data_IF_152858993949
#
_entry.id   IF_152858993949
#
_cell.length_a   1.000
_cell.length_b   1.000
_cell.length_c   1.000
_cell.angle_alpha   90.00
_cell.angle_beta   90.00
_cell.angle_gamma   90.00
#
_symmetry.space_group_name_H-M   'P 1'
#
loop_
_entity.id
_entity.type
_entity.pdbx_description
1 polymer ?
#
# COMPACT_ATOMS: atom_id res chain seq x y z
N UNK A 1 24.56 -117.04 -55.49
CA UNK A 1 23.09 -118.01 -55.63
C UNK A 1 21.70 -117.13 -56.00
N UNK A 2 21.57 -116.62 -56.70
CA UNK A 2 19.74 -115.46 -56.89
C UNK A 2 19.47 -114.88 -55.86
N UNK A 3 18.60 -114.10 -56.41
CA UNK A 3 17.48 -113.10 -55.92
C UNK A 3 16.62 -113.12 -54.84
N UNK A 4 15.99 -112.35 -54.20
CA UNK A 4 14.89 -112.15 -54.11
C UNK A 4 14.54 -111.35 -53.01
N UNK A 5 13.53 -109.84 -53.13
CA UNK A 5 12.93 -108.79 -53.13
C UNK A 5 11.98 -109.29 -51.87
N UNK A 6 11.99 -108.01 -51.01
CA UNK A 6 10.85 -108.11 -50.50
C UNK A 6 10.24 -106.74 -49.90
N UNK A 7 9.68 -105.73 -50.52
CA UNK A 7 9.23 -104.29 -49.90
C UNK A 7 8.27 -104.57 -49.43
N UNK A 8 8.21 -104.84 -47.86
CA UNK A 8 7.16 -104.28 -47.11
C UNK A 8 7.41 -104.63 -45.21
N UNK A 9 8.26 -103.51 -45.48
CA UNK A 9 8.81 -102.89 -43.99
C UNK A 9 8.88 -101.56 -43.19
N UNK A 10 8.47 -100.57 -44.69
CA UNK A 10 8.55 -99.00 -44.18
C UNK A 10 7.25 -98.03 -43.59
N UNK A 11 6.52 -98.82 -43.80
CA UNK A 11 5.05 -98.59 -43.14
C UNK A 11 5.04 -98.37 -41.94
N UNK A 12 5.34 -99.60 -40.90
CA UNK A 12 5.37 -100.15 -39.34
C UNK A 12 6.51 -99.33 -38.77
N UNK A 13 7.29 -98.72 -39.07
CA UNK A 13 8.30 -97.77 -38.63
C UNK A 13 8.13 -96.66 -38.42
N UNK A 14 7.23 -96.00 -38.95
CA UNK A 14 6.81 -94.50 -38.95
C UNK A 14 5.47 -94.28 -38.25
N UNK A 15 4.49 -95.23 -38.09
CA UNK A 15 3.52 -95.20 -36.83
C UNK A 15 3.81 -95.50 -35.14
N UNK A 16 5.21 -96.12 -35.30
CA UNK A 16 5.66 -96.34 -34.04
C UNK A 16 6.43 -95.07 -33.55
N UNK A 17 7.40 -94.45 -34.37
CA UNK A 17 7.64 -93.05 -33.88
C UNK A 17 7.39 -92.27 -33.71
N UNK A 18 5.59 -91.65 -34.54
CA UNK A 18 5.08 -90.99 -34.26
C UNK A 18 4.23 -91.02 -32.76
N UNK A 19 3.79 -92.19 -32.39
CA UNK A 19 3.19 -92.36 -31.36
C UNK A 19 4.23 -92.54 -29.77
N UNK A 20 5.12 -91.98 -30.16
CA UNK A 20 6.58 -92.47 -29.17
C UNK A 20 7.15 -90.93 -28.83
N UNK A 21 6.61 -89.56 -29.93
CA UNK A 21 6.83 -88.89 -29.95
C UNK A 21 5.68 -87.59 -29.50
N UNK A 22 4.25 -88.50 -29.67
CA UNK A 22 3.06 -88.06 -29.17
C UNK A 22 3.24 -87.68 -27.65
N UNK A 23 3.85 -89.02 -26.97
CA UNK A 23 3.87 -89.72 -25.39
C UNK A 23 5.18 -88.93 -25.01
N UNK A 24 6.55 -88.53 -25.67
CA UNK A 24 7.03 -87.74 -24.95
C UNK A 24 7.05 -86.28 -25.03
N UNK A 25 6.08 -85.66 -26.23
CA UNK A 25 5.71 -84.61 -25.70
C UNK A 25 4.00 -84.10 -24.94
N UNK A 26 3.61 -84.94 -24.29
CA UNK A 26 2.83 -85.16 -23.50
C UNK A 26 3.72 -85.31 -21.86
N UNK A 27 4.68 -85.95 -21.97
CA UNK A 27 6.06 -85.76 -20.48
C UNK A 27 6.33 -84.40 -20.58
N UNK A 28 6.70 -83.37 -21.06
CA UNK A 28 7.10 -82.65 -21.48
C UNK A 28 6.11 -80.76 -21.21
N UNK A 29 5.20 -81.34 -20.27
CA UNK A 29 4.78 -80.18 -19.68
C UNK A 29 5.66 -79.37 -19.02
N UNK A 30 6.03 -78.38 -19.45
CA UNK A 30 6.12 -77.53 -19.04
C UNK A 30 5.86 -77.03 -17.72
N UNK A 31 6.02 -77.13 -16.62
CA UNK A 31 5.21 -76.63 -15.50
C UNK A 31 4.65 -74.94 -15.95
N UNK A 32 3.13 -74.79 -15.74
CA UNK A 32 2.98 -73.48 -16.08
C UNK A 32 3.80 -72.65 -14.42
N UNK A 33 4.87 -72.13 -14.66
CA UNK A 33 5.55 -71.63 -13.90
C UNK A 33 4.76 -70.09 -13.82
N UNK A 34 3.64 -70.18 -13.04
CA UNK A 34 3.03 -68.83 -11.94
C UNK A 34 2.10 -69.23 -11.02
N UNK A 35 3.41 -70.11 -10.37
CA UNK A 35 2.49 -70.58 -8.90
C UNK A 35 3.04 -69.18 -7.74
N UNK A 36 2.51 -67.93 -7.81
CA UNK A 36 2.15 -67.51 -6.64
C UNK A 36 2.01 -68.39 -5.12
N UNK A 37 3.32 -68.04 -4.58
CA UNK A 37 3.10 -68.96 -3.33
C UNK A 37 3.20 -67.90 -1.93
N UNK A 38 1.63 -68.33 -1.28
CA UNK A 38 1.48 -67.63 -0.28
C UNK A 38 2.08 -68.43 0.74
N UNK A 39 2.51 -68.18 2.04
CA UNK A 39 2.41 -68.29 3.24
C UNK A 39 1.62 -67.88 4.43
N UNK A 40 1.46 -68.67 5.42
CA UNK A 40 1.02 -68.19 6.18
C UNK A 40 1.96 -68.66 7.91
N UNK A 41 2.79 -68.97 7.23
CA UNK A 41 3.75 -70.07 7.74
C UNK A 41 5.44 -70.03 8.06
N UNK A 42 5.89 -70.95 7.85
CA UNK A 42 7.21 -70.78 8.55
C UNK A 42 7.97 -70.68 6.75
N UNK A 43 8.72 -70.48 6.35
CA UNK A 43 9.46 -70.18 4.92
C UNK A 43 9.20 -71.28 3.81
N UNK A 44 8.46 -70.30 2.73
CA UNK A 44 8.47 -71.54 1.54
C UNK A 44 10.10 -71.54 0.94
N UNK A 45 9.67 -72.72 -0.25
CA UNK A 45 10.94 -73.00 -0.90
C UNK A 45 11.24 -71.91 -1.86
N UNK A 46 10.09 -70.96 -2.36
CA UNK A 46 10.67 -69.78 -3.04
C UNK A 46 10.73 -68.66 -2.07
N UNK A 47 10.99 -68.96 -0.70
CA UNK A 47 11.71 -67.39 -0.22
C UNK A 47 10.89 -66.46 0.86
N UNK A 48 9.46 -67.10 0.34
CA UNK A 48 8.26 -66.08 1.32
C UNK A 48 8.01 -66.53 2.83
N UNK A 49 8.75 -65.55 3.30
CA UNK A 49 8.65 -66.23 5.03
C UNK A 49 7.69 -65.39 5.65
N UNK A 50 6.62 -66.06 6.90
CA UNK A 50 5.59 -65.28 7.66
C UNK A 50 5.77 -66.11 8.99
N UNK A 51 6.50 -65.13 9.95
CA UNK A 51 7.08 -65.81 11.30
C UNK A 51 6.94 -64.88 12.01
N UNK A 52 6.56 -65.58 13.39
CA UNK A 52 6.78 -64.73 14.75
C UNK A 52 5.32 -64.74 15.28
N UNK A 53 4.31 -64.70 14.62
CA UNK A 53 2.78 -64.72 14.75
C UNK A 53 2.28 -65.29 13.71
N UNK A 54 1.14 -66.15 14.29
CA UNK A 54 0.28 -66.98 12.89
C UNK A 54 -0.33 -66.06 12.43
N UNK A 55 -1.07 -64.97 12.59
CA UNK A 55 -1.48 -63.63 11.84
C UNK A 55 -0.61 -63.26 10.65
N UNK A 56 0.56 -63.45 10.42
CA UNK A 56 1.65 -63.08 9.58
C UNK A 56 1.08 -63.85 8.42
N UNK A 57 1.15 -62.78 7.27
CA UNK A 57 1.14 -63.67 5.99
C UNK A 57 1.58 -62.69 4.86
N UNK A 58 2.40 -63.26 4.12
CA UNK A 58 3.78 -63.45 3.14
C UNK A 58 2.85 -64.01 1.76
N UNK A 59 3.20 -63.41 0.95
CA UNK A 59 2.81 -63.91 -0.33
C UNK A 59 4.12 -63.36 -1.67
N UNK A 60 4.64 -64.11 -2.58
CA UNK A 60 5.50 -63.98 -3.30
C UNK A 60 7.04 -64.01 -3.00
N UNK A 61 7.86 -63.91 -4.21
CA UNK A 61 8.98 -64.65 -4.24
C UNK A 61 9.93 -63.07 -2.95
N UNK A 62 10.45 -63.82 -1.97
CA UNK A 62 11.36 -62.78 -1.25
C UNK A 62 10.92 -62.26 -0.07
N UNK A 63 9.09 -62.37 -0.40
CA UNK A 63 7.97 -61.47 0.67
C UNK A 63 8.25 -61.75 1.94
N UNK A 64 8.64 -60.95 2.55
CA UNK A 64 8.72 -61.14 4.31
C UNK A 64 7.71 -60.14 5.23
N UNK A 65 6.83 -61.65 5.94
CA UNK A 65 6.16 -60.91 6.91
C UNK A 65 6.79 -61.31 8.38
N UNK A 66 7.05 -60.92 9.37
CA UNK A 66 8.18 -60.84 10.35
C UNK A 66 7.55 -60.02 11.74
N UNK A 67 7.22 -61.06 13.02
CA UNK A 67 7.07 -59.70 13.87
C UNK A 67 6.29 -61.13 15.51
N UNK A 68 6.44 -60.53 16.22
CA UNK A 68 6.36 -61.00 17.65
C UNK A 68 5.05 -60.92 18.55
N UNK A 69 4.41 -61.40 19.24
CA UNK A 69 3.30 -60.84 20.43
C UNK A 69 2.23 -60.33 19.77
N UNK A 70 1.60 -61.26 18.84
CA UNK A 70 0.00 -60.90 17.86
C UNK A 70 -0.15 -60.36 16.68
N UNK A 71 1.47 -59.98 16.26
CA UNK A 71 1.52 -59.35 15.04
C UNK A 71 0.44 -59.53 13.87
N UNK A 72 -0.20 -58.75 13.09
CA UNK A 72 -0.67 -59.06 11.98
C UNK A 72 0.12 -58.66 10.69
N UNK A 73 0.81 -58.76 10.43
CA UNK A 73 1.92 -58.17 9.21
C UNK A 73 1.55 -58.99 7.73
N UNK A 74 0.97 -58.12 7.01
CA UNK A 74 1.06 -58.37 5.17
C UNK A 74 1.54 -58.10 4.20
N UNK A 75 3.10 -58.90 3.96
CA UNK A 75 4.17 -58.38 2.63
C UNK A 75 3.15 -59.45 1.41
N UNK A 76 3.17 -59.02 0.02
CA UNK A 76 2.75 -59.18 -1.02
C UNK A 76 3.32 -58.62 -2.35
N UNK A 77 4.21 -59.51 -2.77
CA UNK A 77 4.61 -58.92 -4.18
C UNK A 77 5.92 -59.31 -4.04
N UNK A 78 7.06 -59.60 -5.17
CA UNK A 78 8.59 -59.78 -4.74
C UNK A 78 9.34 -59.01 -4.07
N UNK A 79 10.05 -59.61 -3.44
CA UNK A 79 10.64 -58.80 -1.47
C UNK A 79 9.96 -57.72 -0.75
N UNK A 80 8.56 -58.06 -1.18
CA UNK A 80 7.75 -57.18 -0.05
C UNK A 80 7.98 -57.46 1.39
N UNK A 81 8.23 -56.41 2.16
CA UNK A 81 8.58 -56.37 3.30
C UNK A 81 7.68 -55.79 4.56
N UNK A 82 6.64 -56.05 5.40
CA UNK A 82 6.10 -56.16 6.41
C UNK A 82 6.58 -56.86 7.60
N UNK A 83 7.70 -55.67 8.06
CA UNK A 83 7.90 -55.93 9.73
C UNK A 83 7.56 -55.28 10.89
N UNK A 84 7.52 -56.01 12.33
CA UNK A 84 7.24 -55.09 13.34
C UNK A 84 6.68 -55.98 14.61
N UNK A 85 6.98 -56.26 15.80
CA UNK A 85 6.14 -56.98 16.96
C UNK A 85 4.92 -55.90 17.27
N UNK A 86 3.96 -56.33 17.33
CA UNK A 86 2.57 -55.90 17.89
C UNK A 86 2.25 -55.11 17.12
N UNK A 87 2.72 -55.21 15.47
CA UNK A 87 2.01 -54.49 14.43
C UNK A 87 0.98 -55.06 13.76
N UNK A 88 0.62 -53.87 13.15
CA UNK A 88 -0.21 -54.80 11.82
C UNK A 88 0.45 -53.89 10.03
N UNK A 89 1.62 -53.94 9.78
CA UNK A 89 2.34 -53.05 8.77
C UNK A 89 1.88 -53.92 7.30
N UNK A 90 1.50 -53.50 6.31
CA UNK A 90 1.15 -53.71 5.04
C UNK A 90 1.94 -53.18 3.83
N UNK A 91 2.34 -54.59 3.63
CA UNK A 91 3.37 -53.98 2.40
C UNK A 91 3.02 -55.09 0.55
N UNK A 92 2.62 -54.31 -0.30
CA UNK A 92 2.73 -54.52 -1.31
C UNK A 92 3.65 -54.00 -2.36
N UNK A 93 3.80 -54.95 -3.57
CA UNK A 93 4.75 -54.81 -4.32
C UNK A 93 6.24 -54.85 -3.62
N UNK A 94 7.50 -54.22 -4.51
CA UNK A 94 8.60 -54.44 -3.62
C UNK A 94 8.53 -53.00 -2.98
N UNK A 95 7.92 -53.31 -1.49
CA UNK A 95 7.52 -52.61 -0.60
C UNK A 95 8.28 -52.81 0.45
N UNK A 96 8.43 -51.66 1.72
CA UNK A 96 8.74 -52.06 2.87
C UNK A 96 7.84 -51.05 3.84
N UNK A 97 6.97 -51.87 4.68
CA UNK A 97 6.50 -51.55 5.70
C UNK A 97 6.52 -52.01 7.39
N UNK A 98 7.29 -51.45 7.64
CA UNK A 98 8.09 -51.55 8.98
C UNK A 98 8.22 -51.00 10.29
N UNK A 99 7.79 -51.60 11.65
CA UNK A 99 8.06 -50.77 12.98
C UNK A 99 7.25 -51.55 13.57
N UNK A 100 8.09 -51.30 15.21
CA UNK A 100 7.15 -51.84 16.33
C UNK A 100 6.05 -51.35 16.70
N UNK A 101 5.25 -51.88 16.90
CA UNK A 101 3.43 -51.04 17.45
C UNK A 101 3.30 -50.30 16.65
N UNK A 102 3.36 -50.95 15.43
CA UNK A 102 2.82 -49.59 13.95
C UNK A 102 1.61 -50.56 13.38
N UNK A 103 1.45 -49.50 12.43
CA UNK A 103 0.02 -49.63 11.36
C UNK A 103 0.91 -49.12 10.00
N UNK A 104 1.63 -49.27 9.61
CA UNK A 104 2.48 -49.15 8.36
C UNK A 104 1.82 -49.40 6.90
N UNK A 105 1.51 -48.78 5.79
CA UNK A 105 1.17 -49.05 4.46
C UNK A 105 2.48 -48.51 3.43
N UNK A 106 2.49 -49.57 2.49
CA UNK A 106 3.41 -48.95 1.68
C UNK A 106 2.71 -50.22 0.29
N UNK A 107 2.37 -49.14 -0.75
CA UNK A 107 2.03 -49.79 -1.92
C UNK A 107 2.52 -49.37 -3.13
N UNK A 108 3.31 -50.03 -3.78
CA UNK A 108 3.89 -49.73 -4.79
C UNK A 108 5.46 -50.51 -5.31
N UNK A 109 6.29 -49.72 -6.63
CA UNK A 109 7.78 -50.01 -6.34
C UNK A 109 8.14 -49.00 -5.82
N UNK A 110 9.60 -50.03 -4.79
CA UNK A 110 10.25 -49.53 -4.38
C UNK A 110 10.29 -48.28 -3.29
N UNK A 111 8.91 -48.67 -2.31
CA UNK A 111 8.05 -47.39 -1.50
C UNK A 111 8.61 -48.05 0.03
N UNK A 112 8.22 -46.88 1.02
CA UNK A 112 8.94 -47.68 2.48
C UNK A 112 7.93 -46.63 3.11
N UNK A 113 7.03 -47.28 4.07
CA UNK A 113 6.28 -46.62 5.20
C UNK A 113 7.05 -47.45 6.54
N UNK A 114 7.60 -46.44 7.12
CA UNK A 114 8.55 -46.81 8.74
C UNK A 114 8.42 -46.00 9.54
N UNK A 115 8.61 -46.54 10.79
CA UNK A 115 8.86 -46.04 12.07
C UNK A 115 8.11 -47.09 13.37
N UNK A 116 8.69 -47.05 14.45
CA UNK A 116 8.01 -47.31 15.81
C UNK A 116 6.19 -46.74 16.37
N UNK A 117 5.70 -47.20 16.72
CA UNK A 117 4.44 -46.54 17.65
C UNK A 117 3.40 -45.62 15.94
N UNK A 118 3.62 -45.94 14.51
CA UNK A 118 3.45 -44.75 13.58
C UNK A 118 2.58 -45.66 12.87
N UNK A 119 1.69 -44.82 12.19
CA UNK A 119 0.64 -45.05 11.15
C UNK A 119 1.29 -44.33 9.87
N UNK A 120 2.20 -44.41 8.93
CA UNK A 120 2.51 -44.28 8.00
C UNK A 120 1.80 -44.73 6.27
N UNK A 121 1.69 -43.75 5.57
CA UNK A 121 1.13 -44.34 4.53
C UNK A 121 2.29 -43.75 3.31
N UNK A 122 2.51 -44.81 2.56
CA UNK A 122 3.60 -44.86 1.19
C UNK A 122 2.76 -45.01 0.08
N UNK A 123 2.12 -44.12 -1.17
CA UNK A 123 1.63 -45.20 -2.22
C UNK A 123 2.22 -44.28 -3.65
N UNK A 124 2.58 -44.86 -4.26
CA UNK A 124 3.40 -44.70 -5.59
C UNK A 124 5.03 -44.97 -5.63
N UNK A 125 5.51 -45.23 -7.00
CA UNK A 125 6.76 -45.88 -6.95
C UNK A 125 8.01 -44.79 -6.19
N UNK A 126 8.61 -45.42 -5.64
CA UNK A 126 9.84 -44.29 -4.80
C UNK A 126 8.70 -43.62 -3.75
N UNK A 127 8.02 -43.68 -3.65
CA UNK A 127 7.37 -43.04 -2.68
C UNK A 127 8.06 -43.38 -0.93
N UNK A 128 7.82 -42.40 -0.15
CA UNK A 128 8.58 -42.21 1.38
C UNK A 128 8.09 -41.73 2.31
N UNK A 129 7.25 -42.75 3.43
CA UNK A 129 6.62 -42.17 4.55
C UNK A 129 7.36 -42.54 5.82
N UNK A 130 7.89 -41.78 6.48
CA UNK A 130 8.44 -42.36 7.80
C UNK A 130 8.62 -41.88 8.72
N UNK A 131 8.88 -42.16 10.02
CA UNK A 131 9.30 -41.31 11.37
C UNK A 131 8.84 -42.34 12.46
N UNK A 132 9.06 -42.13 13.92
CA UNK A 132 8.60 -42.94 15.18
C UNK A 132 7.37 -41.86 15.40
N UNK A 133 6.24 -42.94 15.89
CA UNK A 133 5.33 -42.02 16.46
C UNK A 133 4.72 -40.82 15.61
N UNK A 134 4.37 -41.56 14.42
CA UNK A 134 3.93 -40.42 13.03
C UNK A 134 2.75 -41.16 12.25
N UNK A 135 1.86 -40.27 11.33
CA UNK A 135 1.05 -40.23 10.65
C UNK A 135 1.60 -39.90 9.02
N UNK A 136 2.70 -40.16 8.92
CA UNK A 136 3.08 -39.43 7.42
C UNK A 136 2.49 -40.05 6.42
N UNK A 137 1.90 -39.61 4.93
CA UNK A 137 1.62 -39.58 4.34
C UNK A 137 2.13 -38.84 2.70
N UNK A 138 2.82 -39.90 1.95
CA UNK A 138 3.26 -40.15 0.98
C UNK A 138 2.75 -40.58 -0.43
N UNK A 139 2.25 -39.59 -1.29
CA UNK A 139 1.27 -39.95 -2.22
C UNK A 139 1.68 -39.50 -3.90
N UNK A 140 2.33 -40.12 -4.66
CA UNK A 140 2.83 -39.74 -5.85
C UNK A 140 4.07 -40.63 -6.33
N UNK A 141 5.10 -40.39 -7.57
CA UNK A 141 6.65 -41.09 -7.57
C UNK A 141 6.91 -40.09 -6.95
N UNK A 142 8.08 -40.65 -5.80
CA UNK A 142 9.25 -40.16 -5.39
C UNK A 142 8.46 -39.39 -4.45
N UNK A 143 7.13 -38.98 -3.78
CA UNK A 143 6.73 -38.42 -2.89
C UNK A 143 7.61 -38.23 -1.24
N UNK A 144 7.95 -37.71 -0.80
CA UNK A 144 8.51 -37.79 0.33
C UNK A 144 7.88 -37.05 1.75
N UNK A 145 7.26 -37.56 2.88
CA UNK A 145 6.40 -37.60 3.77
C UNK A 145 7.63 -37.98 4.88
N UNK A 146 8.18 -37.08 5.77
CA UNK A 146 9.43 -37.53 6.80
C UNK A 146 9.09 -36.87 8.24
N UNK A 147 9.38 -37.72 9.75
CA UNK A 147 9.55 -36.83 10.97
C UNK A 147 8.94 -37.31 12.03
N UNK A 148 10.00 -37.70 13.22
CA UNK A 148 9.22 -38.34 14.40
C UNK A 148 8.28 -37.41 15.12
N UNK A 149 7.30 -38.16 15.91
CA UNK A 149 5.72 -37.40 16.09
C UNK A 149 4.94 -36.55 14.91
N UNK A 150 5.28 -36.51 14.18
CA UNK A 150 4.41 -35.55 12.94
C UNK A 150 3.39 -36.46 12.13
N UNK A 151 2.48 -35.52 11.36
CA UNK A 151 1.21 -35.48 10.61
C UNK A 151 1.71 -35.12 9.34
N UNK A 152 2.87 -35.42 8.41
CA UNK A 152 2.83 -34.69 7.06
C UNK A 152 2.14 -35.31 5.83
N UNK A 153 1.77 -34.29 4.87
CA UNK A 153 1.02 -35.14 3.63
C UNK A 153 2.23 -34.50 2.77
N UNK A 154 2.84 -35.51 2.21
CA UNK A 154 3.54 -35.13 0.46
C UNK A 154 2.24 -35.43 -0.31
N UNK A 155 1.58 -35.15 -1.30
CA UNK A 155 0.83 -35.60 -2.55
C UNK A 155 1.04 -34.89 -3.77
N UNK A 156 1.49 -35.81 -4.82
CA UNK A 156 2.75 -35.29 -5.95
C UNK A 156 3.68 -35.66 -6.66
N UNK A 157 4.19 -35.57 -7.65
CA UNK A 157 5.24 -36.08 -8.00
C UNK A 157 6.53 -35.58 -7.37
N UNK A 158 7.36 -35.86 -6.65
CA UNK A 158 8.61 -35.55 -5.76
C UNK A 158 7.78 -34.03 -5.01
N UNK A 159 6.82 -34.67 -4.72
CA UNK A 159 6.01 -33.66 -3.26
C UNK A 159 6.80 -34.01 -2.26
N UNK A 160 7.47 -33.01 -0.98
CA UNK A 160 8.57 -33.53 -0.04
C UNK A 160 7.73 -32.70 0.91
N UNK A 161 7.46 -32.99 2.18
CA UNK A 161 6.54 -32.92 3.46
C UNK A 161 7.51 -33.37 4.57
N UNK A 162 8.02 -32.42 4.98
CA UNK A 162 9.21 -33.23 5.96
C UNK A 162 9.23 -32.33 7.28
N UNK A 163 9.36 -32.70 8.64
CA UNK A 163 10.06 -32.22 10.30
C UNK A 163 9.61 -32.99 11.28
N UNK A 164 10.42 -33.01 12.18
CA UNK A 164 10.02 -33.75 13.09
C UNK A 164 9.13 -32.60 14.20
N UNK A 165 7.66 -33.11 14.77
CA UNK A 165 6.77 -32.84 16.03
C UNK A 165 5.85 -31.36 14.29
N UNK A 166 5.72 -32.25 13.04
CA UNK A 166 5.11 -31.11 12.22
C UNK A 166 4.00 -31.46 11.85
N UNK A 167 2.66 -31.04 11.21
CA UNK A 167 1.88 -31.14 9.93
C UNK A 167 1.95 -30.25 8.59
N UNK A 168 3.10 -31.04 8.29
CA UNK A 168 3.35 -29.88 6.59
C UNK A 168 2.38 -30.78 5.96
N UNK A 169 2.04 -30.01 4.80
CA UNK A 169 1.39 -30.29 3.72
C UNK A 169 1.61 -29.71 2.69
N UNK A 170 2.45 -30.57 1.35
CA UNK A 170 3.25 -30.29 0.25
C UNK A 170 1.90 -31.20 -1.19
N UNK A 171 1.59 -30.32 -1.54
CA UNK A 171 0.63 -30.98 -2.67
C UNK A 171 0.77 -30.18 -3.69
N UNK A 172 1.12 -30.86 -4.64
CA UNK A 172 1.54 -30.69 -6.05
C UNK A 172 2.83 -31.32 -6.35
N UNK A 173 3.38 -31.37 -7.98
CA UNK A 173 4.73 -31.47 -8.49
C UNK A 173 5.48 -30.91 -8.35
N UNK A 174 6.57 -31.73 -7.00
CA UNK A 174 7.50 -30.70 -6.69
C UNK A 174 7.48 -29.55 -5.95
N UNK A 175 6.59 -29.87 -4.64
CA UNK A 175 5.51 -29.06 -4.15
C UNK A 175 6.37 -29.06 -2.87
N UNK A 176 7.03 -28.25 -1.89
CA UNK A 176 7.91 -28.21 -0.65
C UNK A 176 7.15 -27.49 0.62
N UNK A 177 6.76 -28.80 1.80
CA UNK A 177 6.59 -27.88 2.86
C UNK A 177 7.33 -28.44 4.00
N UNK A 178 8.68 -27.87 4.41
CA UNK A 178 9.37 -28.20 5.63
C UNK A 178 9.74 -27.49 6.59
N UNK A 179 10.22 -28.15 7.90
CA UNK A 179 10.47 -27.27 8.86
C UNK A 179 10.23 -28.21 9.70
N UNK A 180 10.58 -27.84 11.17
CA UNK A 180 10.58 -28.93 12.46
C UNK A 180 8.87 -27.86 13.61
N UNK A 181 8.68 -28.63 14.04
CA UNK A 181 7.43 -28.03 15.19
C UNK A 181 6.84 -27.18 14.02
N UNK A 182 6.27 -27.23 12.33
CA UNK A 182 5.72 -26.31 11.57
C UNK A 182 4.32 -26.55 11.32
N UNK A 183 3.90 -26.08 10.82
CA UNK A 183 2.21 -26.29 9.69
C UNK A 183 2.17 -25.54 8.64
N UNK A 184 3.46 -26.01 8.04
CA UNK A 184 3.84 -25.52 6.78
C UNK A 184 2.36 -26.22 5.48
N UNK A 185 2.15 -24.96 4.90
CA UNK A 185 0.95 -25.63 3.61
C UNK A 185 1.74 -24.93 2.21
N UNK A 186 2.43 -25.77 1.27
CA UNK A 186 2.58 -25.56 0.16
C UNK A 186 1.68 -26.30 -1.35
N UNK A 187 0.71 -25.53 -2.12
CA UNK A 187 -0.50 -26.09 -2.79
C UNK A 187 0.00 -25.39 -4.31
N UNK A 188 0.60 -26.42 -5.15
CA UNK A 188 0.90 -25.51 -6.36
C UNK A 188 2.00 -26.61 -6.60
N UNK A 189 2.44 -26.29 -8.27
CA UNK A 189 3.63 -26.74 -8.09
C UNK A 189 5.00 -26.31 -8.50
N UNK A 190 5.81 -26.43 -7.51
CA UNK A 190 7.03 -26.09 -7.27
C UNK A 190 6.70 -24.87 -6.35
N UNK A 191 5.28 -24.89 -5.62
CA UNK A 191 5.40 -24.40 -4.61
C UNK A 191 5.99 -24.79 -3.34
N UNK A 192 6.78 -23.58 -2.33
CA UNK A 192 7.57 -23.80 -0.85
C UNK A 192 7.26 -22.94 -0.29
N UNK A 193 6.81 -24.02 0.85
CA UNK A 193 6.21 -23.32 2.66
C UNK A 193 7.21 -23.96 3.20
N UNK A 194 8.23 -23.00 3.84
CA UNK A 194 9.34 -23.60 4.54
C UNK A 194 9.89 -22.65 5.81
N UNK A 195 10.10 -23.35 6.89
CA UNK A 195 10.75 -22.62 8.69
C UNK A 195 10.46 -23.72 9.42
N UNK A 196 11.60 -23.37 10.50
CA UNK A 196 11.08 -24.32 11.55
C UNK A 196 10.35 -23.27 12.54
N UNK A 197 9.32 -23.73 13.55
CA UNK A 197 8.31 -23.15 14.45
C UNK A 197 7.77 -22.00 13.42
N UNK A 198 6.97 -22.68 11.85
CA UNK A 198 6.51 -21.77 11.57
C UNK A 198 4.87 -22.17 11.23
N UNK A 199 4.54 -21.32 10.47
CA UNK A 199 3.05 -21.46 9.48
C UNK A 199 2.64 -20.61 8.10
N UNK A 200 3.85 -21.52 7.49
CA UNK A 200 3.84 -20.34 6.04
C UNK A 200 2.75 -21.13 5.38
N UNK A 201 2.06 -20.22 4.47
CA UNK A 201 1.59 -20.77 3.19
C UNK A 201 1.38 -20.38 1.88
N UNK A 202 2.00 -21.04 0.44
CA UNK A 202 2.34 -21.02 -0.48
C UNK A 202 1.37 -21.75 -1.70
N UNK A 203 0.74 -20.37 -2.16
CA UNK A 203 -0.32 -21.12 -2.77
C UNK A 203 -0.21 -20.61 -4.28
N UNK A 204 0.54 -21.45 -5.58
CA UNK A 204 0.23 -21.35 -6.59
C UNK A 204 1.45 -21.93 -7.68
N UNK A 205 1.54 -21.98 -8.84
CA UNK A 205 3.52 -22.32 -9.32
C UNK A 205 3.82 -21.62 -8.73
N UNK A 206 4.95 -22.06 -8.51
CA UNK A 206 6.55 -21.17 -8.07
C UNK A 206 6.12 -20.24 -6.97
N UNK A 207 5.18 -20.61 -6.05
CA UNK A 207 4.98 -19.45 -4.95
C UNK A 207 6.07 -19.50 -3.36
N UNK A 208 6.21 -18.99 -2.96
CA UNK A 208 7.53 -19.05 -1.77
C UNK A 208 7.28 -18.45 -0.53
N UNK A 209 6.76 -19.14 0.24
CA UNK A 209 6.12 -18.64 1.76
C UNK A 209 7.25 -19.34 2.58
N UNK A 210 8.31 -18.43 3.13
CA UNK A 210 9.47 -18.85 3.63
C UNK A 210 10.03 -18.05 5.13
N UNK A 211 10.72 -18.89 5.84
CA UNK A 211 11.12 -17.98 7.61
C UNK A 211 10.76 -19.23 8.62
N UNK A 212 11.86 -18.84 9.44
CA UNK A 212 11.29 -19.59 10.86
C UNK A 212 10.99 -18.51 11.84
N UNK A 213 9.89 -18.98 12.74
CA UNK A 213 9.46 -18.33 13.75
C UNK A 213 8.00 -17.82 12.61
N UNK A 214 7.67 -18.12 11.73
CA UNK A 214 6.95 -17.13 10.44
C UNK A 214 5.56 -17.38 10.12
N UNK A 215 4.36 -16.67 9.67
CA UNK A 215 3.23 -17.10 9.31
C UNK A 215 3.02 -16.30 8.05
N UNK A 216 4.16 -16.39 7.02
CA UNK A 216 4.22 -15.83 5.54
C UNK A 216 2.81 -16.35 4.76
N UNK A 217 2.53 -15.51 3.84
CA UNK A 217 1.93 -15.85 2.78
C UNK A 217 1.56 -15.30 1.45
N UNK A 218 2.07 -16.26 0.64
CA UNK A 218 2.58 -16.33 -0.69
C UNK A 218 1.18 -17.09 -1.69
N UNK A 219 0.57 -16.11 -2.36
CA UNK A 219 -0.72 -16.46 -3.22
C UNK A 219 -0.50 -15.98 -4.77
N UNK A 220 -0.60 -16.72 -5.55
CA UNK A 220 -0.16 -16.17 -6.86
C UNK A 220 0.97 -17.27 -7.91
N UNK A 221 1.25 -17.38 -8.92
CA UNK A 221 2.14 -17.76 -9.51
C UNK A 221 2.95 -17.07 -9.59
N UNK A 222 4.53 -17.65 -8.66
CA UNK A 222 5.96 -17.01 -8.35
C UNK A 222 5.60 -15.70 -7.45
N UNK A 223 4.66 -15.15 -6.68
CA UNK A 223 3.85 -14.67 -5.47
C UNK A 223 5.86 -14.94 -4.25
N UNK A 224 6.11 -13.96 -3.29
CA UNK A 224 6.91 -14.62 -2.78
C UNK A 224 6.68 -13.48 -1.90
N UNK A 225 6.51 -14.26 -0.40
CA UNK A 225 6.13 -13.87 0.81
C UNK A 225 7.45 -14.07 2.21
N UNK A 226 8.47 -13.72 2.18
CA UNK A 226 9.84 -14.50 3.44
C UNK A 226 10.04 -13.68 4.08
N UNK A 227 10.74 -14.00 5.20
CA UNK A 227 11.36 -13.17 6.34
C UNK A 227 11.19 -14.64 7.95
N UNK A 228 12.13 -14.31 8.30
CA UNK A 228 12.21 -14.44 9.51
C UNK A 228 11.30 -14.04 10.48
N UNK A 229 10.69 -14.64 11.70
CA UNK A 229 10.00 -14.28 12.59
C UNK A 229 8.73 -13.11 11.82
N UNK A 230 8.01 -12.94 11.21
CA UNK A 230 6.96 -12.56 9.76
C UNK A 230 5.70 -12.73 9.49
N UNK A 231 5.14 -12.03 9.33
CA UNK A 231 3.74 -11.86 8.75
C UNK A 231 3.55 -11.87 7.55
N UNK A 232 4.39 -11.98 6.16
CA UNK A 232 4.51 -11.42 5.37
C UNK A 232 3.58 -11.26 4.41
N UNK A 233 2.41 -11.03 3.61
CA UNK A 233 1.65 -11.09 2.72
C UNK A 233 1.86 -11.24 1.27
N UNK A 234 2.27 -11.43 0.64
CA UNK A 234 2.16 -11.56 -1.40
C UNK A 234 1.04 -11.96 -1.48
N UNK A 235 0.15 -11.48 -2.30
CA UNK A 235 -0.79 -11.97 -3.36
C UNK A 235 -0.90 -11.21 -4.81
N UNK A 236 -0.19 -12.07 -6.03
CA UNK A 236 -0.51 -11.94 -7.11
C UNK A 236 0.27 -12.07 -8.13
N UNK A 237 0.34 -12.58 -9.00
CA UNK A 237 1.58 -12.82 -10.10
C UNK A 237 2.79 -12.04 -9.70
N UNK A 238 4.04 -12.65 -9.38
CA UNK A 238 5.84 -12.05 -9.08
C UNK A 238 5.07 -10.93 -8.09
N UNK A 239 4.08 -10.58 -7.25
CA UNK A 239 4.07 -9.91 -5.99
C UNK A 239 5.30 -10.50 -4.84
N UNK A 240 5.65 -9.28 -4.39
CA UNK A 240 6.70 -9.84 -3.48
C UNK A 240 6.58 -9.00 -2.01
N UNK A 241 6.65 -9.15 -0.87
CA UNK A 241 6.40 -9.23 0.30
C UNK A 241 7.61 -9.86 1.56
N UNK A 242 8.71 -9.28 1.47
CA UNK A 242 9.87 -9.62 1.97
C UNK A 242 10.03 -8.78 3.22
N UNK A 243 10.68 -9.23 4.09
CA UNK A 243 11.30 -8.61 5.25
C UNK A 243 11.37 -9.89 6.59
N UNK A 244 12.23 -10.07 7.17
CA UNK A 244 12.59 -10.48 8.88
C UNK A 244 11.94 -9.34 9.69
N UNK A 245 11.49 -9.73 10.64
CA UNK A 245 10.58 -9.37 11.75
C UNK A 245 9.36 -7.77 11.20
N UNK A 246 8.91 -8.60 10.15
CA UNK A 246 7.83 -7.75 9.47
C UNK A 246 6.22 -8.50 9.14
N UNK A 247 5.46 -7.34 9.26
CA UNK A 247 4.22 -7.63 8.25
C UNK A 247 4.12 -6.58 7.06
N UNK A 248 4.61 -6.94 6.03
CA UNK A 248 4.62 -6.31 4.71
C UNK A 248 3.61 -7.13 3.75
N UNK A 249 2.48 -5.78 3.19
CA UNK A 249 1.41 -6.40 2.60
C UNK A 249 1.86 -6.01 1.12
N UNK A 250 1.52 -7.07 -0.02
CA UNK A 250 1.98 -6.74 -1.79
C UNK A 250 0.75 -7.63 -2.03
N UNK A 251 -0.02 -6.44 -2.59
CA UNK A 251 -1.63 -6.85 -3.70
C UNK A 251 -1.14 -6.38 -5.12
N UNK A 252 -1.19 -7.36 -5.99
CA UNK A 252 -1.20 -6.71 -7.33
C UNK A 252 -0.38 -7.80 -7.89
N UNK A 253 -0.24 -7.74 -9.42
CA UNK A 253 1.02 -8.15 -10.15
C UNK A 253 2.03 -7.44 -9.97
N UNK A 254 2.98 -8.34 -9.75
CA UNK A 254 4.06 -7.58 -9.35
C UNK A 254 4.44 -6.45 -7.82
N UNK A 255 3.67 -6.49 -6.91
CA UNK A 255 3.75 -5.14 -6.45
C UNK A 255 4.75 -5.60 -5.53
N UNK A 256 5.35 -5.08 -4.91
CA UNK A 256 6.39 -5.08 -3.95
C UNK A 256 6.52 -4.60 -2.55
N UNK A 257 6.38 -5.19 -1.35
CA UNK A 257 6.18 -4.17 0.15
C UNK A 257 7.53 -4.90 0.39
N UNK A 258 8.42 -4.31 0.48
CA UNK A 258 9.95 -4.70 1.19
C UNK A 258 10.70 -4.12 1.98
N UNK A 259 11.01 -4.66 3.49
CA UNK A 259 11.69 -4.13 4.80
C UNK A 259 11.74 -4.94 5.39
N UNK A 260 12.82 -5.13 5.99
CA UNK A 260 13.00 -5.73 7.77
C UNK A 260 12.57 -4.81 8.65
N UNK A 261 11.35 -5.15 9.86
CA UNK A 261 11.33 -4.60 10.91
C UNK A 261 9.74 -3.77 10.36
N UNK A 262 9.39 -3.92 8.93
CA UNK A 262 8.92 -2.86 8.44
C UNK A 262 7.12 -3.31 8.58
N UNK A 263 6.59 -2.32 8.13
CA UNK A 263 5.00 -2.52 7.90
C UNK A 263 4.49 -2.13 6.77
N UNK A 264 5.02 -2.66 5.78
CA UNK A 264 4.77 -1.84 4.08
C UNK A 264 3.92 -2.46 2.97
N UNK A 265 2.96 -1.39 2.53
CA UNK A 265 1.78 -1.81 1.95
C UNK A 265 1.73 -1.63 0.42
N UNK A 266 1.99 -2.18 -0.55
CA UNK A 266 1.79 -1.88 -1.75
C UNK A 266 0.40 -2.48 -2.42
N UNK A 267 -0.32 -2.11 -2.63
CA UNK A 267 -1.67 -2.12 -3.21
C UNK A 267 -1.51 -1.86 -4.93
N UNK A 268 -2.02 -2.59 -5.76
CA UNK A 268 -2.16 -2.23 -7.46
C UNK A 268 -0.83 -3.06 -8.36
N UNK A 269 -0.83 -2.74 -9.65
CA UNK A 269 -0.34 -3.44 -10.31
C UNK A 269 0.83 -2.67 -10.57
N UNK A 270 2.60 -3.88 -9.86
CA UNK A 270 3.75 -2.60 -10.08
C UNK A 270 4.06 -1.60 -8.67
N UNK A 271 2.84 -1.48 -7.83
CA UNK A 271 3.24 -0.41 -7.09
C UNK A 271 4.31 -1.14 -5.53
N UNK A 272 5.19 0.45 -5.40
CA UNK A 272 5.88 -0.54 -4.55
C UNK A 272 5.75 0.61 -3.05
N UNK A 273 6.45 -0.51 -2.02
CA UNK A 273 6.21 0.03 -0.61
C UNK A 273 7.31 -0.52 -0.14
N UNK A 274 8.59 0.58 0.26
CA UNK A 274 9.62 -0.05 0.57
C UNK A 274 10.53 0.53 1.71
N UNK A 275 11.46 -0.10 2.16
CA UNK A 275 12.16 0.78 3.53
C UNK A 275 12.18 -0.16 4.92
N UNK A 276 13.35 -0.33 5.65
CA UNK A 276 13.84 -1.09 6.66
C UNK A 276 12.64 -0.02 7.80
N UNK A 277 12.15 -0.78 8.72
CA UNK A 277 11.70 -0.06 10.08
C UNK A 277 10.77 0.91 10.07
N UNK A 278 10.09 0.86 9.11
CA UNK A 278 9.31 2.02 8.67
C UNK A 278 7.73 1.32 7.67
N UNK A 279 6.67 2.33 7.95
CA UNK A 279 5.63 1.57 7.65
C UNK A 279 4.93 2.38 6.29
N UNK A 280 5.77 1.82 5.14
CA UNK A 280 5.24 3.29 3.47
C UNK A 280 3.94 2.00 3.24
N UNK A 281 3.31 3.31 2.13
CA UNK A 281 1.30 2.69 1.60
C UNK A 281 1.64 3.31 0.83
N UNK A 282 1.84 2.59 -0.65
CA UNK A 282 1.57 2.58 -2.02
C UNK A 282 0.38 1.87 -2.13
N UNK A 283 -0.45 2.66 -3.15
CA UNK A 283 -2.47 2.60 -3.47
C UNK A 283 -2.00 2.90 -5.07
N UNK A 284 -2.15 2.27 -5.83
CA UNK A 284 -2.60 2.55 -7.23
C UNK A 284 -1.33 2.05 -8.37
N UNK A 285 -1.95 1.20 -9.40
CA UNK A 285 -1.14 0.96 -10.37
C UNK A 285 0.26 1.77 -10.40
N UNK A 286 1.78 1.03 -10.31
CA UNK A 286 3.34 2.12 -10.11
C UNK A 286 3.44 3.07 -9.26
N UNK A 287 2.04 3.16 -8.18
CA UNK A 287 2.84 4.11 -6.89
C UNK A 287 3.70 3.35 -6.54
N UNK A 288 4.42 4.31 -5.77
CA UNK A 288 5.79 4.33 -5.43
C UNK A 288 6.28 5.44 -3.78
N UNK A 289 6.12 4.65 -2.38
CA UNK A 289 6.15 4.99 -1.86
C UNK A 289 7.39 4.50 -0.61
N UNK A 290 8.59 5.15 -0.95
CA UNK A 290 10.04 4.75 -0.86
C UNK A 290 10.41 5.50 0.25
N UNK A 291 9.94 6.93 0.65
CA UNK A 291 10.86 7.68 1.56
C UNK A 291 10.31 7.31 2.92
N UNK A 292 10.95 7.10 4.15
CA UNK A 292 10.77 6.41 5.48
C UNK A 292 9.24 7.33 5.95
N UNK A 293 8.00 6.51 5.87
CA UNK A 293 6.97 6.91 6.49
C UNK A 293 6.38 7.92 5.69
N UNK A 294 6.60 7.18 4.44
CA UNK A 294 5.96 8.27 3.35
C UNK A 294 4.42 7.12 2.54
N UNK A 295 3.93 8.11 1.76
CA UNK A 295 2.40 7.76 1.08
C UNK A 295 2.23 7.82 -0.54
N UNK A 296 1.93 7.37 -1.28
CA UNK A 296 1.69 7.27 -2.32
C UNK A 296 0.19 7.19 -2.79
N UNK A 297 -0.93 7.81 -2.72
CA UNK A 297 -1.91 7.18 -3.53
C UNK A 297 -2.62 7.87 -5.10
N UNK A 298 -2.81 6.95 -5.86
CA UNK A 298 -2.71 7.05 -7.15
C UNK A 298 -1.89 6.16 -7.93
N UNK A 299 -2.36 5.77 -9.38
CA UNK A 299 -1.86 5.62 -10.18
C UNK A 299 -0.80 6.44 -10.90
N UNK A 300 0.78 6.13 -10.60
CA UNK A 300 2.18 6.93 -10.48
C UNK A 300 2.00 7.62 -9.34
N UNK A 301 1.28 7.89 -8.37
CA UNK A 301 1.92 8.54 -7.63
C UNK A 301 2.94 7.91 -7.05
N UNK A 302 3.51 9.28 -6.41
CA UNK A 302 5.33 9.13 -5.68
C UNK A 302 5.39 9.92 -4.68
N UNK A 303 5.99 9.16 -3.54
CA UNK A 303 5.95 9.62 -2.44
C UNK A 303 7.85 9.05 -2.09
N UNK A 304 9.23 9.62 -2.52
CA UNK A 304 9.85 9.08 -2.33
C UNK A 304 11.01 9.77 -0.54
N UNK A 305 10.24 10.95 -0.68
CA UNK A 305 11.59 11.33 0.68
C UNK A 305 10.09 11.47 1.95
N UNK A 306 11.11 11.31 2.92
CA UNK A 306 10.71 11.47 4.54
C UNK A 306 9.97 11.75 4.68
N UNK A 307 8.53 11.48 4.94
CA UNK A 307 7.08 11.61 6.23
C UNK A 307 6.67 12.34 5.16
N UNK A 308 6.21 12.09 3.46
CA UNK A 308 5.91 12.76 2.26
C UNK A 308 4.69 12.22 1.90
N UNK A 309 3.94 12.52 1.76
CA UNK A 309 2.50 12.14 0.72
C UNK A 309 2.08 12.82 -0.36
N UNK A 310 1.79 11.89 -1.72
CA UNK A 310 1.33 12.07 -2.33
C UNK A 310 -0.16 11.79 -2.97
N UNK A 311 -0.71 12.47 -3.15
CA UNK A 311 -2.37 11.84 -3.29
C UNK A 311 -2.93 12.11 -4.50
N UNK A 312 -3.12 11.58 -5.42
CA UNK A 312 -3.49 11.49 -6.67
C UNK A 312 -2.56 10.97 -7.88
N UNK A 313 -3.48 10.54 -9.18
CA UNK A 313 -2.93 10.00 -10.40
C UNK A 313 -1.64 10.87 -10.83
N UNK A 314 -0.06 10.43 -10.38
CA UNK A 314 0.46 11.21 -10.73
C UNK A 314 1.10 12.18 -10.19
N UNK A 315 0.54 12.29 -8.99
CA UNK A 315 0.84 13.61 -7.95
C UNK A 315 2.20 13.04 -7.16
N UNK A 316 3.53 13.68 -7.28
CA UNK A 316 4.84 14.32 -6.80
C UNK A 316 4.78 14.31 -5.78
N UNK A 317 5.58 14.16 -4.60
CA UNK A 317 5.97 15.18 -3.24
C UNK A 317 7.69 14.85 -3.23
N UNK A 318 8.12 15.95 -3.57
CA UNK A 318 9.24 16.78 -3.95
C UNK A 318 10.35 17.01 -3.06
N UNK A 319 9.85 16.85 -1.58
CA UNK A 319 10.62 17.09 -0.31
C UNK A 319 10.24 16.27 0.77
N UNK A 320 10.66 16.43 2.00
CA UNK A 320 10.59 15.84 3.20
C UNK A 320 9.29 16.32 3.89
N UNK A 321 8.31 16.10 4.87
CA UNK A 321 7.42 16.96 5.52
C UNK A 321 6.26 16.93 4.36
N UNK A 322 6.54 17.04 3.33
CA UNK A 322 5.36 17.57 2.25
C UNK A 322 3.96 16.57 2.08
N UNK A 323 2.76 17.32 2.06
CA UNK A 323 1.45 16.63 1.58
C UNK A 323 1.20 17.64 -0.18
N UNK A 324 1.38 16.56 -1.08
CA UNK A 324 1.36 17.32 -2.21
C UNK A 324 0.08 16.53 -2.59
N UNK A 325 -0.81 17.31 -2.95
CA UNK A 325 -2.16 16.63 -3.41
C UNK A 325 -2.70 16.96 -5.29
N UNK A 326 -2.35 16.22 -6.00
CA UNK A 326 -2.59 16.65 -7.33
C UNK A 326 -1.43 16.84 -8.24
N UNK A 327 -1.57 17.38 -8.94
CA UNK A 327 -0.59 17.70 -10.55
C UNK A 327 -1.44 19.29 -10.96
N UNK A 328 -0.06 19.79 -11.67
CA UNK A 328 -0.68 21.42 -12.34
C UNK A 328 -1.39 21.72 -13.04
N UNK A 329 -2.11 20.58 -13.25
CA UNK A 329 -3.50 20.76 -14.02
C UNK A 329 -5.34 20.20 -12.97
N UNK A 330 -4.87 19.73 -11.86
CA UNK A 330 -5.79 19.58 -11.08
C UNK A 330 -6.29 20.56 -10.29
N UNK A 331 -7.98 20.74 -10.33
CA UNK A 331 -8.68 21.15 -9.50
C UNK A 331 -9.13 21.32 -7.95
N UNK A 332 -9.19 22.03 -6.81
CA UNK A 332 -9.09 21.34 -5.87
C UNK A 332 -10.89 22.01 -5.36
N UNK A 333 -11.34 21.31 -4.57
CA UNK A 333 -12.21 21.68 -3.90
C UNK A 333 -12.57 21.18 -2.68
N UNK A 334 -13.32 21.76 -1.71
CA UNK A 334 -13.00 21.30 -0.42
C UNK A 334 -14.43 21.95 -0.07
N UNK A 335 -15.76 20.89 -0.08
CA UNK A 335 -16.87 21.80 0.19
C UNK A 335 -16.96 22.18 1.57
N UNK A 336 -16.79 21.53 3.08
CA UNK A 336 -17.04 21.86 4.03
C UNK A 336 -16.30 23.44 4.31
N UNK A 337 -15.15 24.03 3.66
CA UNK A 337 -14.91 25.45 4.41
C UNK A 337 -15.96 26.36 4.33
N UNK A 338 -16.75 26.30 3.89
CA UNK A 338 -17.59 27.63 4.07
C UNK A 338 -18.96 27.39 5.08
N UNK A 339 -18.90 25.83 5.68
CA UNK A 339 -19.85 25.44 6.29
C UNK A 339 -20.09 26.34 7.53
N UNK A 340 -21.04 26.52 8.61
CA UNK A 340 -21.64 27.11 9.65
C UNK A 340 -20.88 26.00 10.60
N UNK A 341 -20.36 24.79 10.40
CA UNK A 341 -19.70 24.10 11.76
C UNK A 341 -18.29 24.43 11.46
N UNK A 342 -17.74 25.00 9.94
CA UNK A 342 -16.40 25.00 10.07
C UNK A 342 -16.22 26.67 10.73
N UNK A 343 -17.05 27.58 10.07
CA UNK A 343 -16.32 28.93 10.90
C UNK A 343 -16.46 28.91 12.62
N UNK A 344 -17.46 28.46 13.01
CA UNK A 344 -18.00 27.97 14.29
C UNK A 344 -16.63 27.26 15.49
N UNK A 345 -15.90 26.36 14.38
CA UNK A 345 -15.14 26.25 14.76
C UNK A 345 -13.20 26.67 14.86
N UNK A 346 -13.69 28.29 14.08
CA UNK A 346 -12.55 28.96 13.86
C UNK A 346 -12.18 29.36 15.48
N UNK A 347 -11.08 30.03 15.89
CA UNK A 347 -10.57 30.64 17.15
C UNK A 347 -9.27 31.36 16.75
N UNK A 348 -9.50 32.19 18.10
CA UNK A 348 -8.28 33.10 17.45
C UNK A 348 -8.85 34.33 16.30
N UNK A 349 -7.48 35.25 16.12
CA UNK A 349 -7.95 36.18 14.88
C UNK A 349 -7.40 35.25 14.04
N UNK A 350 -8.54 35.22 12.66
CA UNK A 350 -8.26 35.31 11.45
C UNK A 350 -7.09 35.49 10.26
N UNK A 351 -6.70 34.81 9.63
CA UNK A 351 -5.93 34.51 8.68
C UNK A 351 -6.31 34.43 7.39
N UNK A 352 -5.84 34.90 5.89
CA UNK A 352 -6.14 34.75 4.81
C UNK A 352 -4.91 33.33 4.77
N UNK A 353 -5.36 32.58 3.84
CA UNK A 353 -4.48 31.50 3.06
C UNK A 353 -3.87 32.22 1.91
N UNK A 354 -2.96 32.04 1.59
CA UNK A 354 -2.31 32.61 0.76
C UNK A 354 -1.51 31.23 -0.27
N UNK A 355 -1.46 31.37 -2.00
CA UNK A 355 -0.43 30.62 -2.15
C UNK A 355 0.49 31.03 -3.03
N UNK A 356 1.81 30.78 -3.03
CA UNK A 356 2.90 30.82 -4.16
C UNK A 356 2.48 30.14 -5.33
N UNK A 357 3.84 30.77 -6.41
CA UNK A 357 3.40 29.97 -7.83
C UNK A 357 3.89 28.62 -7.81
N UNK A 358 4.11 27.87 -6.51
CA UNK A 358 4.63 26.39 -6.70
C UNK A 358 2.97 25.64 -5.83
N UNK A 359 2.06 26.15 -5.90
CA UNK A 359 1.16 25.92 -4.71
C UNK A 359 1.42 25.68 -3.46
N UNK A 360 2.27 26.28 -2.42
CA UNK A 360 2.71 26.01 -1.55
C UNK A 360 1.18 27.11 -0.23
N UNK A 361 0.80 26.25 0.17
CA UNK A 361 -0.39 26.88 1.48
C UNK A 361 0.77 27.30 2.08
N UNK A 362 0.33 29.17 2.10
CA UNK A 362 0.54 29.74 3.99
C UNK A 362 -0.27 30.61 4.37
N UNK A 363 -0.19 30.88 5.74
CA UNK A 363 -1.15 31.76 6.11
C UNK A 363 -0.61 33.48 6.50
N UNK A 364 -1.00 34.47 6.42
CA UNK A 364 -0.83 35.55 6.29
C UNK A 364 -2.20 36.52 6.54
N UNK A 365 -1.60 37.41 7.90
CA UNK A 365 -2.75 38.34 8.31
C UNK A 365 -3.12 39.31 6.60
N UNK A 366 -4.04 40.02 7.38
CA UNK A 366 -4.60 41.56 6.10
C UNK A 366 -3.40 42.44 6.10
N UNK A 367 -2.45 42.85 7.22
CA UNK A 367 -1.13 43.66 7.66
C UNK A 367 -0.08 43.15 6.60
N UNK A 368 0.09 41.78 6.90
CA UNK A 368 1.34 41.01 6.09
C UNK A 368 0.82 41.48 4.22
N UNK A 369 -0.48 41.25 4.01
CA UNK A 369 -0.70 41.66 2.60
C UNK A 369 -1.03 42.78 2.07
N UNK A 370 -0.79 44.00 2.98
CA UNK A 370 -0.69 45.32 3.25
C UNK A 370 -2.40 46.08 2.88
N UNK A 371 -2.81 45.14 3.49
CA UNK A 371 -4.69 45.56 3.49
C UNK A 371 -4.99 46.39 5.00
N UNK A 372 -4.94 47.61 4.25
CA UNK A 372 -5.55 48.54 5.44
C UNK A 372 -6.36 47.42 6.90
N UNK A 373 -5.74 48.20 7.63
CA UNK A 373 -7.02 47.87 9.35
C UNK A 373 -7.89 49.05 9.41
N UNK A 374 -8.93 48.97 10.09
CA UNK A 374 -9.91 49.32 11.09
C UNK A 374 -8.88 50.52 11.24
N UNK A 375 -7.61 50.91 11.97
CA UNK A 375 -7.14 52.56 12.27
C UNK A 375 -6.99 52.72 11.16
N UNK A 376 -6.21 52.42 10.22
CA UNK A 376 -5.77 52.69 9.01
C UNK A 376 -7.04 53.62 8.57
N UNK A 377 -8.03 53.12 8.21
CA UNK A 377 -9.20 53.22 7.70
C UNK A 377 -9.54 54.31 8.32
N UNK A 378 -10.02 54.90 9.76
CA UNK A 378 -10.18 55.25 10.52
C UNK A 378 -9.20 56.73 10.74
N UNK A 379 -8.21 56.65 10.07
CA UNK A 379 -7.08 57.82 10.04
C UNK A 379 -7.57 58.31 8.86
N UNK A 380 -7.55 57.80 7.79
CA UNK A 380 -7.86 58.09 6.64
C UNK A 380 -9.00 58.99 6.42
N UNK A 381 -10.27 58.31 7.45
CA UNK A 381 -11.88 59.25 7.55
C UNK A 381 -11.83 60.06 8.25
N UNK A 382 -10.62 60.55 9.43
CA UNK A 382 -9.97 61.91 10.01
C UNK A 382 -9.70 62.56 9.09
N UNK A 383 -8.60 62.15 8.38
CA UNK A 383 -8.05 63.28 7.49
C UNK A 383 -8.79 63.72 6.26
N UNK A 384 -9.95 63.02 6.04
CA UNK A 384 -11.01 63.59 5.01
C UNK A 384 -11.93 64.52 5.89
N UNK A 385 -11.99 64.38 6.93
CA UNK A 385 -12.94 65.25 8.10
C UNK A 385 -12.34 66.43 8.03
N UNK A 386 -11.17 66.48 8.10
CA UNK A 386 -9.75 67.83 7.81
C UNK A 386 -9.94 68.63 7.25
N UNK A 387 -10.09 67.59 5.96
CA UNK A 387 -10.13 68.35 4.34
C UNK A 387 -11.30 69.15 4.56
N UNK A 388 -12.76 68.55 4.73
CA UNK A 388 -13.87 68.61 4.62
C UNK A 388 -14.03 70.25 5.67
N UNK A 389 -13.38 70.67 6.75
CA UNK A 389 -13.48 71.50 7.17
C UNK A 389 -12.19 72.79 6.65
N UNK A 390 -11.33 72.24 6.10
CA UNK A 390 -10.83 73.30 5.76
C UNK A 390 -11.39 73.98 4.28
N UNK A 391 -12.00 72.90 3.72
CA UNK A 391 -12.71 73.18 2.22
C UNK A 391 -13.87 74.67 3.07
N UNK A 392 -14.89 74.43 3.88
CA UNK A 392 -15.52 75.06 4.50
C UNK A 392 -14.83 76.56 5.02
N UNK A 393 -14.08 76.27 6.02
CA UNK A 393 -13.41 77.68 6.00
C UNK A 393 -12.38 78.21 5.01
N UNK A 394 -12.28 77.73 3.66
CA UNK A 394 -11.86 78.10 2.57
C UNK A 394 -13.01 79.05 1.79
N UNK A 395 -13.97 78.32 1.74
CA UNK A 395 -15.00 79.13 1.62
C UNK A 395 -15.40 79.93 2.59
N UNK A 396 -15.42 80.31 3.54
CA UNK A 396 -15.79 81.24 4.59
C UNK A 396 -14.73 82.11 4.33
N UNK A 397 -13.03 82.13 3.80
CA UNK A 397 -12.52 83.12 3.82
C UNK A 397 -12.60 83.39 1.74
N UNK A 398 -13.51 82.35 1.32
CA UNK A 398 -13.45 83.37 -0.23
C UNK A 398 -14.70 84.28 -0.22
N UNK A 399 -15.68 83.82 0.70
CA UNK A 399 -16.84 84.50 0.98
C UNK A 399 -16.35 86.07 1.13
N UNK A 400 -15.77 86.02 2.88
CA UNK A 400 -15.34 87.10 3.03
C UNK A 400 -14.25 87.82 2.42
N UNK A 401 -13.74 87.54 1.45
CA UNK A 401 -12.56 88.12 0.50
C UNK A 401 -13.74 88.94 -0.95
N UNK A 402 -14.46 88.23 -1.18
CA UNK A 402 -15.55 88.99 -2.33
C UNK A 402 -16.28 89.77 -1.66
N UNK A 403 -15.95 89.75 -0.14
CA UNK A 403 -17.28 90.79 0.56
C UNK A 403 -15.97 92.17 0.71
N UNK A 404 -15.03 91.71 0.86
CA UNK A 404 -13.95 92.99 0.55
C UNK A 404 -13.42 93.78 -0.48
N UNK A 405 -13.81 93.04 -1.40
CA UNK A 405 -14.27 93.49 -2.81
C UNK A 405 -15.23 94.42 -2.98
N UNK A 406 -16.40 94.11 -2.36
CA UNK A 406 -17.78 94.97 -2.75
C UNK A 406 -17.57 96.17 -2.01
N UNK A 407 -16.51 95.75 -0.95
CA UNK A 407 -16.55 97.08 0.59
C UNK A 407 -15.21 97.71 -0.54
N UNK A 408 -14.73 97.29 -1.07
CA UNK A 408 -13.62 98.58 -1.49
C UNK A 408 -14.44 99.12 -2.83
N UNK A 409 -15.73 98.61 -3.73
CA UNK A 409 -16.10 98.80 -4.27
C UNK A 409 -17.26 100.80 -3.35
N UNK A 410 -17.98 100.17 -2.26
CA UNK A 410 -18.59 100.74 -1.74
C UNK A 410 -17.51 101.92 -1.74
N UNK A 411 -16.75 101.55 -1.11
CA UNK A 411 -15.62 102.40 -0.55
C UNK A 411 -15.01 103.95 -1.67
N UNK A 412 -14.95 103.32 -2.49
CA UNK A 412 -14.41 104.32 -4.03
C UNK A 412 -15.44 105.69 -4.02
N UNK A 413 -16.15 105.67 -3.43
CA UNK A 413 -16.48 107.20 -3.86
C UNK A 413 -16.76 107.66 -2.45
N UNK A 414 -15.37 107.92 -1.84
CA UNK A 414 -15.22 108.82 -0.88
C UNK A 414 -15.20 110.34 -1.52
N UNK A 415 -16.26 111.59 -0.75
CA UNK A 415 -16.71 112.56 -0.87
C UNK A 415 -15.31 113.64 -1.33
N UNK A 416 -14.97 114.20 -2.14
CA UNK A 416 -14.50 115.82 -2.47
C UNK A 416 -14.97 116.85 -1.63
N UNK A 417 -13.79 117.21 -1.27
CA UNK A 417 -14.09 118.48 0.12
C UNK A 417 -14.71 119.93 -0.85
N UNK A 418 -15.59 120.86 -1.27
CA UNK A 418 -15.77 121.88 -1.94
C UNK A 418 -14.58 122.88 -1.28
N UNK A 419 -14.56 123.82 -1.97
CA UNK A 419 -13.82 125.24 -1.70
C UNK A 419 -13.98 125.61 -0.52
N UNK A 420 -15.27 125.39 -0.23
CA UNK A 420 -16.06 126.52 1.33
C UNK A 420 -16.06 125.15 2.12
N UNK A 421 -16.51 123.90 2.18
CA UNK A 421 -16.63 123.23 3.24
C UNK A 421 -15.35 122.55 3.76
N UNK A 422 -15.37 122.32 5.17
CA UNK A 422 -14.28 121.53 6.35
C UNK A 422 -14.75 120.52 6.47
N UNK A 423 -15.55 119.72 6.04
CA UNK A 423 -15.80 118.13 6.24
C UNK A 423 -16.62 117.75 5.72
N UNK A 424 -16.71 116.56 4.71
CA UNK A 424 -17.77 115.88 3.51
C UNK A 424 -18.16 114.57 3.97
N UNK A 425 -19.37 114.22 3.84
CA UNK A 425 -19.50 112.53 4.10
C UNK A 425 -20.30 111.71 3.13
N UNK A 426 -19.99 110.51 2.89
CA UNK A 426 -20.80 109.91 1.76
C UNK A 426 -21.68 108.53 2.34
N UNK A 427 -22.69 107.88 1.70
CA UNK A 427 -22.85 107.08 2.26
C UNK A 427 -23.02 106.00 0.78
N UNK A 428 -22.64 104.66 0.35
CA UNK A 428 -22.62 104.29 -0.61
C UNK A 428 -22.58 102.67 -0.85
N UNK A 429 -22.66 101.90 -1.57
CA UNK A 429 -23.58 100.19 -1.81
C UNK A 429 -22.89 100.03 -2.75
N UNK A 430 -22.07 98.90 -2.31
CA UNK A 430 -21.06 98.15 -3.16
C UNK A 430 -21.58 96.65 -3.49
N UNK A 431 -21.53 96.18 -4.40
CA UNK A 431 -22.08 94.90 -4.75
C UNK A 431 -20.94 93.83 -6.25
N UNK A 432 -20.62 93.04 -5.65
CA UNK A 432 -19.64 92.04 -6.48
C UNK A 432 -20.13 90.40 -6.56
N UNK A 433 -20.20 89.90 -7.43
CA UNK A 433 -20.29 88.42 -8.00
C UNK A 433 -21.24 87.75 -6.66
N UNK A 434 -22.32 88.53 -6.12
CA UNK A 434 -23.55 88.14 -5.09
C UNK A 434 -23.04 88.30 -3.56
N UNK A 435 -22.34 89.12 -3.99
CA UNK A 435 -21.78 90.09 -2.18
C UNK A 435 -22.17 91.50 -2.48
N UNK A 436 -22.56 91.87 -1.13
CA UNK A 436 -23.03 92.89 -0.86
C UNK A 436 -22.34 93.85 0.23
N UNK A 437 -21.76 94.96 0.56
CA UNK A 437 -21.30 96.10 1.55
C UNK A 437 -21.50 97.17 1.22
N UNK A 438 -21.86 98.28 2.12
CA UNK A 438 -22.44 99.54 2.41
C UNK A 438 -21.08 100.38 3.18
N UNK A 439 -21.00 101.29 2.80
CA UNK A 439 -19.90 102.09 3.18
C UNK A 439 -19.76 103.77 3.67
N UNK A 440 -19.55 104.36 4.49
CA UNK A 440 -19.75 105.53 5.13
C UNK A 440 -18.13 106.41 4.72
N UNK A 441 -18.10 107.06 4.03
CA UNK A 441 -16.53 108.01 4.31
C UNK A 441 -16.80 109.43 3.88
N UNK A 442 -15.71 109.96 4.86
CA UNK A 442 -15.67 111.19 5.09
C UNK A 442 -14.21 111.88 4.48
N UNK A 443 -14.24 113.16 3.99
CA UNK A 443 -13.38 113.30 3.92
C UNK A 443 -13.13 115.68 4.49
N UNK A 444 -12.09 115.80 5.19
CA UNK A 444 -11.68 116.48 5.90
C UNK A 444 -10.55 117.41 5.74
N UNK A 445 -10.32 118.49 5.09
CA UNK A 445 -9.48 119.76 4.90
C UNK A 445 -8.57 120.18 6.07
N UNK A 446 -7.11 119.84 5.97
CA UNK A 446 -6.04 120.07 7.05
C UNK A 446 -5.47 121.40 6.27
N UNK A 447 -5.70 121.73 5.31
CA UNK A 447 -4.90 123.26 4.94
C UNK A 447 -5.58 123.04 3.06
N UNK A 448 -4.67 124.32 2.79
CA UNK A 448 -5.21 124.96 1.55
C UNK A 448 -4.59 123.80 0.48
N UNK A 449 -3.64 123.21 0.50
CA UNK A 449 -2.84 121.96 -0.32
C UNK A 449 -3.31 120.56 0.48
N UNK A 450 -3.66 120.54 1.77
CA UNK A 450 -3.75 119.06 2.21
C UNK A 450 -4.95 119.00 2.25
N UNK A 451 -5.31 117.38 2.25
CA UNK A 451 -7.22 116.89 2.52
C UNK A 451 -6.80 116.00 3.21
N UNK A 452 -7.49 114.69 4.03
CA UNK A 452 -7.21 113.74 4.68
C UNK A 452 -8.66 113.02 4.57
N UNK A 453 -8.91 111.90 3.77
CA UNK A 453 -10.14 111.09 3.62
C UNK A 453 -10.03 109.95 4.32
N UNK A 454 -10.94 109.33 4.91
CA UNK A 454 -11.30 108.28 5.53
C UNK A 454 -12.56 107.63 5.30
N UNK A 455 -13.04 106.11 5.46
CA UNK A 455 -14.13 105.56 5.35
C UNK A 455 -14.16 104.46 6.13
N UNK A 456 -15.08 103.74 6.71
CA UNK A 456 -15.35 102.45 7.41
C UNK A 456 -16.51 101.80 5.97
N UNK A 457 -16.47 100.62 5.68
CA UNK A 457 -17.61 99.50 5.57
C UNK A 457 -17.95 98.75 5.76
N UNK A 458 -18.62 97.99 5.34
CA UNK A 458 -19.62 96.91 6.67
C UNK A 458 -19.93 95.92 5.01
N UNK A 459 -19.47 94.51 4.83
CA UNK A 459 -20.21 93.51 4.28
C UNK A 459 -21.14 92.81 4.41
N UNK A 460 -22.47 92.88 4.08
CA UNK A 460 -23.73 92.51 4.38
C UNK A 460 -23.51 90.88 4.32
N UNK A 461 -22.85 90.01 3.53
CA UNK A 461 -22.95 88.62 3.30
C UNK A 461 -21.65 88.08 3.76
N UNK A 462 -22.07 87.20 4.64
CA UNK A 462 -20.54 86.88 5.79
C UNK A 462 -20.21 87.57 6.79
N UNK A 463 -20.24 88.79 7.05
CA UNK A 463 -19.55 89.74 7.70
C UNK A 463 -18.47 89.83 7.49
N UNK A 464 -17.51 91.68 7.81
CA UNK A 464 -16.61 92.27 8.04
C UNK A 464 -16.47 93.66 7.92
N UNK A 465 -15.98 94.23 8.47
CA UNK A 465 -15.24 95.78 8.42
C UNK A 465 -14.37 95.96 8.10
N UNK A 466 -14.61 96.88 6.92
CA UNK A 466 -13.15 97.34 6.25
C UNK A 466 -13.02 98.89 6.61
N UNK A 467 -11.78 99.58 6.82
CA UNK A 467 -11.24 100.87 6.78
C UNK A 467 -10.12 101.41 5.68
N UNK A 468 -10.90 102.57 5.35
CA UNK A 468 -9.47 102.90 4.61
C UNK A 468 -9.26 104.35 5.05
N UNK A 469 -8.25 104.64 5.35
CA UNK A 469 -7.51 106.29 5.50
C UNK A 469 -6.60 106.82 4.44
N UNK A 470 -6.41 107.86 3.98
CA UNK A 470 -6.01 108.16 3.02
C UNK A 470 -5.78 110.21 2.87
N UNK A 471 -4.70 110.40 2.49
CA UNK A 471 -4.15 112.12 2.29
C UNK A 471 -3.99 112.24 1.12
N UNK A 472 -4.39 113.47 0.69
CA UNK A 472 -4.17 113.90 -0.57
C UNK A 472 -3.60 115.03 -0.79
N UNK A 473 -2.15 115.37 -1.27
CA UNK A 473 -1.40 116.96 -0.83
C UNK A 473 -1.33 117.31 -2.51
N UNK A 474 -2.40 118.46 -2.92
CA UNK A 474 -2.11 118.81 -4.00
C UNK A 474 -1.00 120.18 -4.11
N UNK A 475 -0.33 120.40 -5.14
CA UNK A 475 0.52 121.71 -5.43
C UNK A 475 -0.12 122.48 -6.66
#
# INVERSE_FOLDING_TARGET
MTLKDDKSTRATALAVTALVTTIAAMSMATPAQAQFVCSDGAASAQGATATGSGANFACGPGANATGASGSNNTATGTGANASGDRSGNTATGLANASGDNSSNSAYGNNTNASGNGSTNTAAGAGAIASGNGSKNIATGFEANAGGDNSNNIASGNRANAVGANSSNLASGNGANASGNKSNNNASGTRANASGDISSNVATGLNANASGSGSRNVATGDGANASGASSYNAATGFLSNASGTNAGNTATGAGARAQGNGSANVAFGVSANASGNGVANTAVGGGSNATGAYSSAFGSGASATYANSTAIGTGATATRANQQAFGTATNTYTMAGVTSAASRAAQSGPLQVVTTDSGGNLGSSTLGDLGIAGTADIAGINGQIAGINNRLSDLDGKSSKALNGVSMAFAMSGTPWVMPEERFAMSLNWGAFQGTNALALSGALRLGDHVQANGGVAYGTNGGGVGGRVGVRIGW
#
